data_IF_312236392007
#
_entry.id   IF_312236392007
#
_cell.length_a   1.000
_cell.length_b   1.000
_cell.length_c   1.000
_cell.angle_alpha   90.00
_cell.angle_beta   90.00
_cell.angle_gamma   90.00
#
_symmetry.space_group_name_H-M   'P 1'
#
loop_
_entity.id
_entity.type
_entity.pdbx_description
1 polymer ?
#
# COMPACT_ATOMS: atom_id res chain seq x y z
N UNK A 1 -9.50 -21.67 -17.07
CA UNK A 1 -8.99 -21.30 -15.66
C UNK A 1 -9.94 -21.70 -14.70
N UNK A 2 -9.63 -22.87 -13.50
CA UNK A 2 -10.40 -22.90 -12.55
C UNK A 2 -10.77 -21.76 -11.80
N UNK A 3 -11.89 -21.50 -11.70
CA UNK A 3 -12.40 -19.85 -10.29
C UNK A 3 -11.68 -20.34 -9.11
N UNK A 4 -11.02 -19.30 -8.71
CA UNK A 4 -10.44 -19.14 -7.42
C UNK A 4 -11.40 -19.15 -6.17
N UNK A 5 -12.58 -18.88 -6.68
CA UNK A 5 -14.13 -18.64 -5.45
C UNK A 5 -14.81 -20.83 -5.73
N UNK A 6 -14.57 -21.17 -6.42
CA UNK A 6 -14.74 -22.30 -6.23
C UNK A 6 -14.63 -23.23 -4.96
N UNK A 7 -13.52 -22.97 -4.80
CA UNK A 7 -13.54 -23.89 -3.12
C UNK A 7 -14.07 -23.15 -2.46
N UNK A 8 -14.67 -22.13 -1.59
CA UNK A 8 -15.48 -21.70 -0.89
C UNK A 8 -16.90 -21.83 -1.72
N UNK A 9 -17.24 -21.48 -2.82
CA UNK A 9 -18.58 -22.61 -2.99
C UNK A 9 -18.84 -23.94 -2.88
N UNK A 10 -17.82 -24.64 -3.05
CA UNK A 10 -18.00 -25.94 -2.81
C UNK A 10 -17.77 -26.52 -0.93
N UNK A 11 -17.48 -25.50 -0.40
CA UNK A 11 -16.86 -25.80 0.61
C UNK A 11 -18.40 -26.28 1.69
N UNK A 12 -18.00 -27.23 1.99
CA UNK A 12 -18.86 -28.30 2.94
C UNK A 12 -18.72 -27.99 4.57
N UNK A 13 -19.38 -26.79 4.87
CA UNK A 13 -19.28 -27.07 6.78
C UNK A 13 -18.98 -28.34 7.79
N UNK A 14 -18.41 -28.43 8.26
CA UNK A 14 -17.44 -29.99 9.13
C UNK A 14 -18.25 -29.43 10.49
N UNK A 15 -18.59 -28.34 10.95
CA UNK A 15 -18.46 -27.96 12.01
C UNK A 15 -19.61 -26.99 12.33
N UNK A 16 -20.41 -26.85 13.61
CA UNK A 16 -21.57 -26.10 13.50
C UNK A 16 -21.29 -24.49 13.64
N UNK A 17 -20.22 -24.02 13.98
CA UNK A 17 -19.90 -22.46 14.58
C UNK A 17 -17.54 -22.50 13.65
N UNK A 18 -17.69 -21.39 13.13
CA UNK A 18 -16.76 -20.81 12.98
C UNK A 18 -16.35 -19.74 13.72
N UNK A 19 -15.00 -19.50 14.08
CA UNK A 19 -14.14 -18.22 14.12
C UNK A 19 -12.93 -18.09 13.84
N UNK A 20 -13.23 -16.99 12.82
CA UNK A 20 -12.04 -16.17 12.52
C UNK A 20 -11.70 -15.06 13.38
N UNK A 21 -10.34 -15.24 13.62
CA UNK A 21 -9.54 -14.65 14.73
C UNK A 21 -7.87 -13.46 13.46
N UNK A 22 -7.92 -12.59 13.09
CA UNK A 22 -7.00 -11.94 12.59
C UNK A 22 -6.00 -11.98 13.75
N UNK A 23 -4.75 -11.69 13.29
CA UNK A 23 -3.61 -11.43 14.11
C UNK A 23 -3.39 -9.67 14.17
N UNK A 24 -3.06 -8.84 13.23
CA UNK A 24 -2.73 -7.73 12.75
C UNK A 24 -3.48 -7.01 13.15
N UNK A 25 -3.55 -6.18 14.59
CA UNK A 25 -4.11 -5.02 14.65
C UNK A 25 -5.54 -5.59 15.40
N UNK A 26 -5.68 -6.81 16.03
CA UNK A 26 -6.68 -7.55 16.12
C UNK A 26 -6.35 -7.93 17.65
N UNK A 27 -5.54 -8.74 17.41
CA UNK A 27 -5.06 -9.96 18.51
C UNK A 27 -3.44 -9.56 18.96
N UNK A 28 -2.94 -8.59 18.20
CA UNK A 28 -1.75 -8.08 18.53
C UNK A 28 -1.35 -6.82 18.15
N UNK A 29 -1.29 -6.15 19.11
CA UNK A 29 -1.09 -4.04 19.03
C UNK A 29 -0.19 -4.13 18.10
N UNK A 30 0.07 -4.13 16.82
CA UNK A 30 1.48 -4.38 16.00
C UNK A 30 1.05 -3.16 14.66
N UNK A 31 -0.20 -2.87 14.40
CA UNK A 31 -0.26 -1.80 13.36
C UNK A 31 0.52 -0.55 13.27
N UNK A 32 0.26 0.32 14.66
CA UNK A 32 1.51 1.45 14.79
C UNK A 32 3.09 1.27 14.48
N UNK A 33 3.38 0.04 15.23
CA UNK A 33 4.59 -0.21 14.72
C UNK A 33 5.03 -0.88 13.79
N UNK A 34 4.16 -1.65 13.26
CA UNK A 34 4.75 -1.92 11.85
C UNK A 34 4.55 -0.74 11.21
N UNK A 35 3.73 0.14 10.75
CA UNK A 35 3.69 0.93 10.06
C UNK A 35 4.67 2.12 10.48
N UNK A 36 5.02 2.72 11.34
CA UNK A 36 6.11 3.41 12.09
C UNK A 36 7.43 3.57 11.87
N UNK A 37 7.85 2.09 12.52
CA UNK A 37 8.96 1.95 12.72
C UNK A 37 9.86 0.99 11.36
N UNK A 38 8.84 0.14 10.96
CA UNK A 38 9.17 -0.58 9.66
C UNK A 38 9.02 -0.07 8.22
N UNK A 39 7.76 0.49 8.07
CA UNK A 39 7.04 0.84 6.64
C UNK A 39 7.41 2.17 6.13
N UNK A 40 7.04 3.36 7.06
CA UNK A 40 7.92 4.50 7.23
C UNK A 40 9.18 4.72 7.16
N UNK A 41 10.25 4.31 7.40
CA UNK A 41 11.57 4.67 6.97
C UNK A 41 11.68 3.76 5.88
N UNK A 42 11.12 2.84 5.16
CA UNK A 42 11.53 2.25 3.89
C UNK A 42 10.68 3.12 2.65
N UNK A 43 9.87 3.69 3.28
CA UNK A 43 9.10 4.53 2.23
C UNK A 43 9.93 5.39 1.98
N UNK A 44 10.35 6.58 3.32
CA UNK A 44 11.52 7.65 3.17
C UNK A 44 12.77 7.06 2.45
N UNK A 45 13.23 6.20 2.44
CA UNK A 45 14.85 5.65 1.92
C UNK A 45 14.35 5.24 0.59
N UNK A 46 13.19 4.51 0.27
CA UNK A 46 13.00 3.89 -0.70
C UNK A 46 12.78 5.59 -2.00
N UNK A 47 11.86 6.20 -1.83
CA UNK A 47 11.57 7.68 -2.45
C UNK A 47 12.35 8.50 -2.30
N UNK A 48 14.00 8.65 -1.76
CA UNK A 48 14.55 9.54 -1.10
C UNK A 48 14.02 10.81 -0.79
N UNK A 49 13.09 10.72 0.40
CA UNK A 49 12.64 11.59 0.98
C UNK A 49 13.10 12.38 2.52
N UNK A 50 14.51 12.07 2.50
CA UNK A 50 14.80 12.29 3.67
C UNK A 50 14.99 13.58 4.26
N UNK A 51 15.47 14.39 3.45
CA UNK A 51 14.91 16.11 3.77
C UNK A 51 13.48 16.47 3.86
N UNK A 52 12.42 15.65 3.93
CA UNK A 52 11.15 16.11 4.48
C UNK A 52 10.17 14.50 5.18
N UNK A 53 11.64 13.58 6.02
CA UNK A 53 11.60 12.57 6.62
C UNK A 53 10.00 12.99 7.84
N UNK A 54 9.96 14.30 8.19
CA UNK A 54 9.19 13.98 9.62
C UNK A 54 7.72 14.41 8.74
N UNK A 55 7.71 15.01 7.54
CA UNK A 55 6.18 14.71 6.82
C UNK A 55 5.64 13.79 5.91
N UNK A 56 6.65 13.06 5.70
CA UNK A 56 6.85 11.90 4.66
C UNK A 56 6.17 10.68 5.70
N UNK A 57 6.76 11.13 7.45
CA UNK A 57 5.96 9.89 8.51
C UNK A 57 5.27 10.46 8.31
N UNK A 58 4.62 11.46 8.94
CA UNK A 58 3.01 12.22 9.14
C UNK A 58 2.02 11.95 8.16
N UNK A 59 2.06 11.82 6.97
CA UNK A 59 1.52 12.00 5.90
C UNK A 59 1.20 10.22 5.78
N UNK A 60 2.25 9.16 5.77
CA UNK A 60 2.44 7.42 5.72
C UNK A 60 1.56 7.15 6.62
N UNK A 61 1.97 7.52 8.15
CA UNK A 61 1.00 7.50 9.18
C UNK A 61 -0.76 7.75 9.26
N UNK A 62 -0.94 8.97 8.45
CA UNK A 62 -1.98 9.71 8.49
C UNK A 62 -2.97 8.34 7.04
N UNK A 63 -2.73 8.22 6.27
CA UNK A 63 -2.90 7.66 4.88
C UNK A 63 -3.18 5.96 5.55
N UNK A 64 -2.26 5.28 6.23
CA UNK A 64 -2.81 3.90 6.90
C UNK A 64 -3.29 3.40 7.73
N UNK A 65 -3.33 4.81 8.61
CA UNK A 65 -3.59 4.52 10.23
C UNK A 65 -4.66 5.46 10.57
N UNK A 66 -5.15 6.55 9.81
CA UNK A 66 -6.18 7.36 10.35
C UNK A 66 -7.18 7.63 9.33
N UNK A 67 -6.55 7.73 8.13
CA UNK A 67 -7.06 8.22 6.87
C UNK A 67 -8.76 7.42 6.83
N UNK A 68 -9.80 7.83 5.86
CA UNK A 68 -10.83 6.62 6.23
C UNK A 68 -10.44 5.84 4.69
N UNK A 69 -9.39 5.75 3.62
CA UNK A 69 -8.76 4.97 3.23
C UNK A 69 -8.04 3.47 3.88
N UNK A 70 -7.63 3.87 4.95
CA UNK A 70 -6.67 2.89 5.63
C UNK A 70 -6.98 1.54 5.80
N UNK A 71 -6.12 0.97 5.43
CA UNK A 71 -6.42 -0.49 5.01
C UNK A 71 -6.50 -1.37 3.79
N UNK A 72 -6.98 -0.40 2.78
CA UNK A 72 -6.61 -0.03 1.26
C UNK A 72 -5.34 -0.95 0.87
N UNK A 73 -5.41 -1.60 -0.20
CA UNK A 73 -3.92 -2.51 -0.40
C UNK A 73 -3.00 -0.85 -0.74
N UNK A 74 -1.73 -1.50 -0.43
CA UNK A 74 -0.58 -0.68 -0.40
C UNK A 74 -0.24 -0.04 -1.56
N UNK A 75 -0.63 -0.74 -2.72
CA UNK A 75 -0.05 0.73 -3.84
C UNK A 75 -1.28 1.89 -3.77
N UNK A 76 -2.59 1.75 -3.99
CA UNK A 76 -3.43 2.63 -3.62
C UNK A 76 -2.77 3.53 -2.40
N UNK A 77 -2.13 3.09 -1.17
CA UNK A 77 -1.86 3.87 0.13
C UNK A 77 -0.24 4.71 -0.18
N UNK A 78 0.65 3.79 -1.12
CA UNK A 78 1.87 4.85 -1.44
C UNK A 78 1.49 5.65 -2.09
N UNK A 79 0.50 5.88 -3.45
CA UNK A 79 0.36 6.83 -4.34
C UNK A 79 -0.40 7.84 -3.60
N UNK A 80 -1.58 7.76 -2.53
CA UNK A 80 -1.83 8.13 -1.89
C UNK A 80 -1.27 9.09 -1.00
N UNK A 81 -0.20 8.31 -0.18
CA UNK A 81 1.08 9.04 0.51
C UNK A 81 1.93 10.19 -0.32
N UNK A 82 2.25 9.50 -1.35
CA UNK A 82 3.28 10.56 -2.38
C UNK A 82 2.21 12.07 -3.05
N UNK A 83 1.16 11.47 -3.42
CA UNK A 83 0.27 12.53 -3.87
C UNK A 83 -0.33 13.88 -2.99
N UNK A 84 -0.23 13.35 -1.30
CA UNK A 84 -0.48 14.33 -0.31
C UNK A 84 0.74 14.95 0.36
N UNK A 85 1.93 14.32 0.37
CA UNK A 85 3.15 14.95 0.43
C UNK A 85 3.35 16.09 -0.97
N UNK A 86 2.90 15.60 -1.88
CA UNK A 86 3.30 16.77 -3.27
C UNK A 86 2.62 17.93 -2.75
N UNK A 87 1.53 17.66 -2.09
CA UNK A 87 0.38 19.02 -2.27
C UNK A 87 1.08 20.11 -0.45
N UNK A 88 2.11 18.88 0.14
CA UNK A 88 2.54 19.42 1.61
C UNK A 88 3.13 20.80 1.37
N UNK A 89 2.39 21.63 2.02
CA UNK A 89 2.87 23.16 2.10
C UNK A 89 4.18 23.58 2.57
N UNK A 90 4.84 22.55 3.63
CA UNK A 90 6.00 22.63 3.56
C UNK A 90 6.91 21.93 3.07
N UNK A 91 6.66 20.86 2.18
CA UNK A 91 7.68 19.66 1.29
C UNK A 91 7.81 20.19 -0.34
N UNK A 92 6.63 21.43 -0.28
CA UNK A 92 6.55 22.33 -1.40
C UNK A 92 7.94 23.86 -1.31
N UNK A 93 8.17 24.47 0.42
CA UNK A 93 8.51 25.25 0.24
C UNK A 93 10.05 24.60 0.24
N UNK A 94 10.21 23.22 0.74
CA UNK A 94 11.78 22.78 0.85
C UNK A 94 12.07 23.13 -0.55
N UNK A 95 11.22 22.57 -1.66
CA UNK A 95 11.80 22.36 -2.87
C UNK A 95 12.08 20.85 -3.68
N UNK A 96 11.34 20.16 -2.16
CA UNK A 96 11.83 18.95 -2.22
C UNK A 96 10.98 18.15 -3.60
N UNK A 97 11.07 17.37 -4.31
CA UNK A 97 10.64 16.80 -5.72
C UNK A 97 9.99 15.19 -5.14
N UNK A 98 8.70 15.66 -5.18
CA UNK A 98 8.19 14.27 -4.80
C UNK A 98 7.74 13.47 -5.96
N UNK A 99 8.09 12.00 -6.26
CA UNK A 99 8.08 11.26 -7.20
C UNK A 99 6.64 11.23 -7.47
N UNK A 100 5.94 10.68 -8.51
CA UNK A 100 4.69 10.69 -9.21
C UNK A 100 4.61 9.40 -10.20
N UNK A 101 3.93 8.66 -9.89
CA UNK A 101 3.85 7.11 -10.43
C UNK A 101 2.37 6.80 -11.57
N UNK A 102 2.15 7.74 -12.65
CA UNK A 102 0.83 7.49 -13.51
C UNK A 102 0.81 5.85 -14.05
N UNK A 103 1.57 5.38 -14.22
CA UNK A 103 1.70 4.08 -14.80
C UNK A 103 1.24 3.13 -13.54
N UNK A 104 1.60 3.39 -12.61
CA UNK A 104 1.52 2.53 -11.27
C UNK A 104 0.02 3.06 -10.78
N UNK A 105 -0.74 3.89 -10.96
CA UNK A 105 -1.95 4.49 -10.93
C UNK A 105 -3.12 3.85 -11.69
N UNK A 106 -2.48 3.66 -13.35
CA UNK A 106 -3.13 3.08 -14.25
C UNK A 106 -3.20 1.43 -14.09
N UNK A 107 -1.93 1.02 -13.72
CA UNK A 107 -2.26 -0.45 -13.51
C UNK A 107 -2.89 -0.75 -12.58
N UNK A 108 -3.26 -0.09 -10.90
CA UNK A 108 -3.79 -0.26 -9.82
C UNK A 108 -5.29 -0.58 -10.43
N UNK A 109 -5.62 0.58 -10.78
CA UNK A 109 -7.10 1.19 -11.42
C UNK A 109 -7.56 -0.24 -12.87
N UNK A 110 -6.52 -0.83 -13.30
CA UNK A 110 -6.95 -2.13 -14.11
C UNK A 110 -7.09 -3.30 -13.86
N UNK A 111 -6.17 -3.70 -12.71
CA UNK A 111 -5.81 -4.93 -12.42
C UNK A 111 -7.07 -5.06 -10.90
N UNK A 112 -7.00 -6.14 -11.16
CA UNK A 112 -8.24 -7.18 -10.55
C UNK A 112 -7.69 -7.82 -9.35
N UNK A 113 -6.02 -8.17 -9.54
CA UNK A 113 -5.47 -8.91 -8.15
C UNK A 113 -4.21 -8.16 -7.66
N UNK A 114 -4.47 -6.90 -7.13
CA UNK A 114 -3.40 -6.17 -6.78
C UNK A 114 -2.30 -6.87 -5.88
N UNK A 115 -0.45 -7.70 -6.39
CA UNK A 115 -0.13 -8.30 -5.83
C UNK A 115 1.67 -8.17 -6.48
N UNK A 116 2.29 -8.87 -5.83
CA UNK A 116 4.03 -8.98 -6.22
C UNK A 116 3.63 -9.65 -7.64
N UNK A 117 3.33 -10.87 -8.01
CA UNK A 117 3.06 -11.24 -8.52
C UNK A 117 2.29 -10.81 -10.11
N UNK A 118 1.57 -10.11 -9.71
CA UNK A 118 1.22 -9.23 -11.05
C UNK A 118 1.87 -7.93 -11.32
N UNK A 119 2.37 -7.61 -10.40
CA UNK A 119 3.09 -6.36 -10.73
C UNK A 119 3.94 -7.19 -11.44
N UNK A 120 5.44 -8.03 -11.21
CA UNK A 120 6.13 -8.85 -11.64
C UNK A 120 5.83 -9.03 -13.03
N UNK A 121 4.31 -9.73 -13.50
CA UNK A 121 3.88 -10.17 -14.35
C UNK A 121 3.77 -8.73 -15.69
N UNK A 122 3.43 -7.78 -15.09
CA UNK A 122 3.11 -6.45 -15.90
C UNK A 122 4.55 -6.05 -15.98
N UNK A 123 5.40 -5.75 -15.06
CA UNK A 123 6.98 -5.43 -15.54
C UNK A 123 7.41 -6.32 -16.61
N UNK A 124 7.54 -7.72 -16.51
CA UNK A 124 8.25 -8.72 -17.54
C UNK A 124 7.51 -8.50 -18.68
N UNK A 125 6.04 -8.14 -19.11
CA UNK A 125 5.68 -7.62 -20.36
C UNK A 125 5.83 -6.06 -21.06
N UNK A 126 7.02 -5.97 -20.60
CA UNK A 126 7.38 -4.75 -21.14
C UNK A 126 7.12 -3.64 -20.41
N UNK A 127 6.16 -3.28 -19.62
CA UNK A 127 6.24 -1.93 -18.89
C UNK A 127 7.10 -1.19 -18.22
N UNK A 128 7.80 -0.65 -18.68
CA UNK A 128 9.34 -0.38 -17.78
C UNK A 128 9.12 0.68 -17.14
N UNK A 129 8.17 1.17 -17.43
CA UNK A 129 7.18 2.40 -16.14
C UNK A 129 7.08 2.21 -15.44
N UNK A 130 6.84 1.10 -15.17
CA UNK A 130 6.57 0.47 -13.41
C UNK A 130 8.13 0.01 -13.20
N UNK A 131 9.15 -0.06 -13.53
CA UNK A 131 10.04 0.05 -12.92
C UNK A 131 11.13 1.00 -12.15
N UNK A 132 11.45 1.76 -11.43
CA UNK A 132 11.65 2.45 -10.74
C UNK A 132 13.10 3.17 -11.12
#
# INVERSE_FOLDING_TARGET
MSDPAQVLRDFAPTKEFFVGIDSDGCVFDSMEIKHQECFAPMFIKHYALQATSKYAREVWTFVNLYSKTRGCNRFHAVIHALDLLRTHKEVQARGVKVPSFPALLDWVERESKLGNATLDAEVASGNEALVP
#
